data_IF_579624745716
#
_entry.id   IF_579624745716
#
_cell.length_a   1.000
_cell.length_b   1.000
_cell.length_c   1.000
_cell.angle_alpha   90.00
_cell.angle_beta   90.00
_cell.angle_gamma   90.00
#
_symmetry.space_group_name_H-M   'P 1'
#
loop_
_entity.id
_entity.type
_entity.pdbx_description
1 polymer ?
#
# COMPACT_ATOMS: atom_id res chain seq x y z
N UNK A 1 -8.68 56.16 36.15
CA UNK A 1 -7.61 54.90 36.56
C UNK A 1 -8.48 53.63 35.80
N UNK A 2 -7.64 52.67 35.24
CA UNK A 2 -7.52 51.13 35.35
C UNK A 2 -8.76 51.08 33.81
N UNK A 3 -7.49 51.08 32.81
CA UNK A 3 -8.15 49.16 31.90
C UNK A 3 -8.30 48.27 32.60
N UNK A 4 -9.20 47.66 32.33
CA UNK A 4 -9.53 46.01 32.47
C UNK A 4 -10.32 45.47 31.75
N UNK A 5 -10.65 44.51 30.91
CA UNK A 5 -11.12 43.16 30.80
C UNK A 5 -12.49 43.28 29.44
N UNK A 6 -11.87 43.31 28.23
CA UNK A 6 -12.35 42.49 27.20
C UNK A 6 -12.67 40.84 27.80
N UNK A 7 -14.13 41.31 27.77
CA UNK A 7 -15.03 39.79 27.79
C UNK A 7 -15.84 40.34 26.63
N UNK A 8 -15.81 39.72 25.18
CA UNK A 8 -16.62 38.73 24.78
C UNK A 8 -18.05 38.76 24.13
N UNK A 9 -18.34 39.95 23.50
CA UNK A 9 -19.84 39.56 22.96
C UNK A 9 -20.08 38.63 22.50
N UNK A 10 -21.36 38.00 23.13
CA UNK A 10 -22.58 37.24 22.46
C UNK A 10 -22.30 36.05 21.91
N UNK A 11 -22.84 34.88 21.95
CA UNK A 11 -23.71 34.32 21.47
C UNK A 11 -23.62 32.73 23.07
N UNK A 12 -25.25 32.59 23.50
CA UNK A 12 -24.72 31.46 24.41
C UNK A 12 -26.25 30.91 24.02
N UNK A 13 -26.08 30.04 22.31
CA UNK A 13 -26.92 29.55 21.92
C UNK A 13 -26.35 28.48 20.92
N UNK A 14 -25.91 28.29 20.78
CA UNK A 14 -25.13 27.29 20.03
C UNK A 14 -24.18 26.31 20.40
N UNK A 15 -24.01 26.32 22.02
CA UNK A 15 -23.28 25.92 22.56
C UNK A 15 -23.68 24.11 22.95
N UNK A 16 -24.50 23.69 22.58
CA UNK A 16 -25.12 22.40 22.77
C UNK A 16 -25.73 21.64 21.90
N UNK A 17 -24.63 20.96 20.66
CA UNK A 17 -24.77 20.05 19.69
C UNK A 17 -23.42 19.78 19.62
N UNK A 18 -23.22 18.42 19.65
CA UNK A 18 -22.00 17.36 19.46
C UNK A 18 -21.25 17.17 20.22
N UNK A 19 -21.93 16.78 21.41
CA UNK A 19 -21.08 15.71 21.87
C UNK A 19 -20.70 14.04 20.74
N UNK A 20 -20.07 14.41 19.82
CA UNK A 20 -19.20 13.49 19.06
C UNK A 20 -19.39 12.00 19.58
N UNK A 21 -20.17 11.18 19.90
CA UNK A 21 -20.17 9.86 20.09
C UNK A 21 -18.97 9.22 19.45
N UNK A 22 -17.89 8.99 20.25
CA UNK A 22 -16.66 8.09 19.32
C UNK A 22 -17.20 6.82 18.73
N UNK A 23 -17.18 7.01 17.47
CA UNK A 23 -17.74 5.95 16.80
C UNK A 23 -16.72 4.82 16.56
N UNK A 24 -17.88 3.75 16.95
CA UNK A 24 -16.53 2.19 16.88
C UNK A 24 -15.67 2.01 16.49
N UNK A 25 -15.02 2.72 15.23
CA UNK A 25 -13.54 2.47 14.15
C UNK A 25 -13.10 1.28 14.66
N UNK A 26 -12.65 1.45 15.77
CA UNK A 26 -11.88 0.54 16.34
C UNK A 26 -11.78 -1.22 16.66
N UNK A 27 -13.44 -1.05 16.43
CA UNK A 27 -14.36 -2.29 16.83
C UNK A 27 -14.66 -3.25 15.27
N UNK A 28 -15.05 -1.92 14.49
CA UNK A 28 -14.93 -3.12 13.11
C UNK A 28 -14.01 -3.15 12.73
N UNK A 29 -12.55 -2.38 12.84
CA UNK A 29 -11.60 -2.90 12.28
C UNK A 29 -10.84 -3.80 13.26
N UNK A 30 -11.10 -4.06 14.57
CA UNK A 30 -10.78 -5.81 15.29
C UNK A 30 -11.69 -6.76 14.96
N UNK A 31 -12.79 -6.68 14.55
CA UNK A 31 -13.60 -7.46 13.75
C UNK A 31 -13.18 -7.76 12.48
N UNK A 32 -12.76 -6.86 11.73
CA UNK A 32 -12.34 -7.49 9.95
C UNK A 32 -10.70 -8.34 10.31
N UNK A 33 -10.16 -7.74 11.15
CA UNK A 33 -8.70 -8.29 11.03
C UNK A 33 -8.82 -9.64 11.87
N UNK A 34 -10.01 -9.91 12.32
CA UNK A 34 -10.20 -11.25 13.34
C UNK A 34 -10.86 -12.22 12.15
N UNK A 35 -11.33 -11.25 11.17
CA UNK A 35 -12.16 -12.62 10.00
C UNK A 35 -11.19 -13.03 9.16
N UNK A 36 -9.60 -12.41 8.74
CA UNK A 36 -9.11 -12.49 7.59
C UNK A 36 -8.58 -14.30 8.18
N UNK A 37 -8.59 -15.03 7.24
CA UNK A 37 -8.07 -16.32 7.48
C UNK A 37 -6.27 -16.39 6.99
N UNK A 38 -5.87 -17.26 8.12
CA UNK A 38 -4.07 -17.34 7.66
C UNK A 38 -3.72 -17.51 6.30
N UNK A 39 -4.47 -17.96 5.64
CA UNK A 39 -3.93 -18.12 4.04
C UNK A 39 -4.32 -16.54 3.34
N UNK A 40 -5.32 -15.57 3.35
CA UNK A 40 -5.43 -14.76 3.12
C UNK A 40 -4.21 -13.67 3.83
N UNK A 41 -3.54 -13.88 4.62
CA UNK A 41 -2.83 -13.10 5.12
C UNK A 41 -1.07 -13.79 5.08
N UNK A 42 -1.21 -14.76 4.34
CA UNK A 42 0.18 -15.21 3.88
C UNK A 42 0.08 -15.16 2.19
N UNK A 43 -1.50 -15.06 1.68
CA UNK A 43 -1.35 -14.22 0.43
C UNK A 43 -0.62 -12.72 0.29
N UNK A 44 -1.55 -11.87 1.23
CA UNK A 44 -1.24 -10.84 1.11
C UNK A 44 0.52 -10.30 1.42
N UNK A 45 1.03 -11.02 2.55
CA UNK A 45 2.47 -11.25 3.07
C UNK A 45 3.47 -11.37 1.53
N UNK A 46 2.94 -12.57 1.17
CA UNK A 46 3.64 -12.46 -0.65
C UNK A 46 3.43 -11.22 -1.23
N UNK A 47 2.30 -10.49 -1.73
CA UNK A 47 2.17 -9.34 -2.37
C UNK A 47 2.98 -8.39 -2.04
N UNK A 48 3.26 -8.16 -0.66
CA UNK A 48 4.04 -7.17 0.14
C UNK A 48 5.29 -6.91 -0.28
N UNK A 49 5.76 -8.61 -0.16
CA UNK A 49 7.26 -8.42 -0.03
C UNK A 49 7.70 -8.48 -1.73
N UNK A 50 6.91 -9.07 -2.66
CA UNK A 50 7.62 -8.47 -4.15
C UNK A 50 7.03 -7.00 -4.24
N UNK A 51 6.13 -6.24 -3.80
CA UNK A 51 6.03 -5.11 -4.16
C UNK A 51 7.26 -4.22 -3.49
N UNK A 52 7.67 -4.74 -2.02
CA UNK A 52 8.87 -4.27 -1.76
C UNK A 52 10.37 -4.34 -2.44
N UNK A 53 10.68 -5.59 -3.01
CA UNK A 53 11.62 -5.96 -3.62
C UNK A 53 11.53 -5.10 -5.02
N UNK A 54 10.57 -4.73 -5.22
CA UNK A 54 10.48 -4.19 -7.08
C UNK A 54 10.57 -2.51 -6.26
N UNK A 55 10.49 -1.59 -5.69
CA UNK A 55 10.39 -0.82 -5.01
C UNK A 55 11.68 -0.24 -4.60
N UNK A 56 12.70 -1.36 -4.20
CA UNK A 56 13.65 -1.12 -3.46
C UNK A 56 14.55 -1.49 -4.66
N UNK A 57 14.58 -2.29 -5.82
CA UNK A 57 14.75 -2.07 -7.13
C UNK A 57 14.94 -0.98 -7.66
N UNK A 58 13.94 -0.23 -8.25
CA UNK A 58 13.50 1.19 -8.35
C UNK A 58 14.35 2.19 -7.81
N UNK A 59 14.46 2.20 -6.98
CA UNK A 59 15.47 2.90 -5.49
C UNK A 59 17.18 2.59 -6.34
N UNK A 60 17.43 1.35 -6.31
CA UNK A 60 18.97 0.64 -6.91
C UNK A 60 19.21 1.59 -8.10
N UNK A 61 18.24 1.23 -9.31
CA UNK A 61 18.35 1.97 -10.15
C UNK A 61 18.12 3.68 -10.43
N UNK A 62 17.89 4.32 -9.07
CA UNK A 62 17.27 5.38 -9.11
C UNK A 62 15.93 5.70 -10.14
N UNK A 63 15.46 5.09 -10.56
CA UNK A 63 13.89 4.96 -11.27
C UNK A 63 12.84 5.56 -10.52
N UNK A 64 12.40 6.52 -10.90
CA UNK A 64 10.95 6.71 -10.92
C UNK A 64 9.90 6.24 -11.01
N UNK A 65 8.57 5.87 -10.57
CA UNK A 65 7.91 4.99 -10.77
C UNK A 65 6.90 5.55 -12.18
N UNK A 66 7.25 6.88 -12.54
CA UNK A 66 7.04 6.93 -13.93
C UNK A 66 7.73 7.06 -14.94
N UNK A 67 9.14 6.73 -14.74
CA UNK A 67 10.22 5.89 -15.55
C UNK A 67 9.79 4.27 -15.59
N UNK A 68 9.65 4.02 -14.48
CA UNK A 68 9.41 2.38 -14.67
C UNK A 68 7.94 1.96 -15.32
N UNK A 69 7.15 2.78 -15.27
CA UNK A 69 6.10 3.05 -15.99
C UNK A 69 5.99 3.27 -17.87
N UNK A 70 6.73 3.92 -17.88
CA UNK A 70 7.00 3.78 -19.44
C UNK A 70 8.13 2.60 -19.53
N UNK A 71 9.11 2.05 -18.68
CA UNK A 71 9.76 0.63 -19.83
C UNK A 71 9.29 -0.33 -19.59
N UNK A 72 7.86 -0.23 -18.55
CA UNK A 72 6.99 -2.01 -18.34
C UNK A 72 5.47 -1.57 -19.58
N UNK A 73 5.43 0.00 -20.35
CA UNK A 73 4.55 0.16 -21.44
C UNK A 73 2.99 0.23 -20.54
N UNK A 74 3.10 0.31 -19.24
CA UNK A 74 1.95 0.32 -18.22
C UNK A 74 1.99 2.18 -17.65
N UNK A 75 0.62 2.16 -17.72
CA UNK A 75 -0.35 3.45 -16.85
C UNK A 75 0.32 3.81 -15.20
N UNK A 76 0.84 5.13 -15.09
CA UNK A 76 1.33 5.21 -13.77
C UNK A 76 0.41 4.93 -12.62
N UNK A 77 -0.90 5.06 -12.85
CA UNK A 77 -2.00 4.25 -11.69
C UNK A 77 -1.83 2.39 -11.76
N UNK A 78 -1.17 1.33 -12.72
CA UNK A 78 -0.90 0.50 -12.72
C UNK A 78 0.62 -0.06 -11.28
N UNK A 79 1.19 0.57 -11.89
CA UNK A 79 2.61 0.67 -11.04
C UNK A 79 2.15 1.81 -9.70
N UNK A 80 1.16 2.21 -9.77
CA UNK A 80 1.01 2.68 -7.92
C UNK A 80 0.23 1.44 -7.15
N UNK A 81 -0.86 0.78 -8.33
CA UNK A 81 -1.37 -0.40 -7.35
C UNK A 81 -0.69 -1.70 -7.34
N UNK A 82 0.52 -2.15 -8.10
CA UNK A 82 1.96 -2.66 -8.00
C UNK A 82 2.29 -2.76 -6.82
N UNK A 83 2.52 -1.51 -6.75
CA UNK A 83 3.18 -1.03 -5.23
C UNK A 83 2.72 -0.58 -4.18
N UNK A 84 1.28 -0.91 -3.84
CA UNK A 84 0.43 -0.90 -2.95
C UNK A 84 0.70 -2.71 -1.80
N UNK A 85 1.05 -3.32 -2.05
CA UNK A 85 1.35 -4.52 -1.58
C UNK A 85 0.21 -5.27 -1.52
N UNK A 86 -0.89 -5.33 -2.19
CA UNK A 86 -1.95 -5.90 -2.71
C UNK A 86 -2.43 -6.67 -3.49
N UNK A 87 -1.51 -6.39 -4.42
CA UNK A 87 -1.80 -6.77 -5.60
C UNK A 87 -1.78 -8.35 -6.33
N UNK A 88 -2.62 -8.68 -6.72
CA UNK A 88 -2.58 -10.08 -7.40
C UNK A 88 -1.44 -10.23 -8.78
N UNK A 89 -0.58 -10.53 -8.88
CA UNK A 89 0.79 -10.37 -9.89
C UNK A 89 0.45 -11.91 -10.85
N UNK A 90 0.42 -11.71 -11.62
CA UNK A 90 0.44 -12.81 -12.69
C UNK A 90 2.22 -13.57 -12.87
N UNK A 91 2.41 -14.25 -13.19
CA UNK A 91 3.50 -15.32 -13.83
C UNK A 91 3.95 -14.63 -14.55
N UNK A 92 3.60 -13.97 -15.91
CA UNK A 92 4.11 -13.13 -17.31
C UNK A 92 4.69 -12.06 -16.38
N UNK A 93 3.65 -11.34 -15.55
CA UNK A 93 3.99 -10.18 -15.16
C UNK A 93 5.10 -9.42 -14.18
N UNK A 94 5.69 -11.53 -13.23
CA UNK A 94 6.36 -10.79 -12.40
C UNK A 94 7.69 -10.81 -13.49
N UNK A 95 7.68 -11.82 -14.74
CA UNK A 95 8.83 -12.17 -15.52
C UNK A 95 9.50 -10.81 -15.85
N UNK A 96 8.44 -10.47 -17.03
CA UNK A 96 8.64 -9.23 -17.61
C UNK A 96 9.29 -8.50 -16.65
N UNK A 97 8.54 -7.79 -15.22
CA UNK A 97 9.55 -7.29 -14.10
C UNK A 97 10.91 -7.30 -13.58
N UNK A 98 10.93 -8.98 -13.67
CA UNK A 98 12.48 -9.25 -13.23
C UNK A 98 13.58 -9.57 -14.37
N UNK A 99 12.94 -8.90 -15.44
CA UNK A 99 13.55 -9.02 -17.27
C UNK A 99 13.77 -7.69 -17.09
N UNK A 100 13.36 -6.36 -16.67
CA UNK A 100 13.05 -4.92 -17.11
C UNK A 100 14.23 -4.62 -15.85
N UNK A 101 13.83 -5.10 -14.72
CA UNK A 101 14.75 -4.68 -13.45
C UNK A 101 16.31 -5.70 -13.23
N UNK A 102 16.17 -6.84 -14.38
CA UNK A 102 17.51 -7.45 -13.67
C UNK A 102 17.64 -7.92 -12.12
N UNK A 103 16.30 -8.12 -12.05
CA UNK A 103 16.04 -8.82 -10.53
C UNK A 103 15.47 -10.17 -10.56
N UNK A 104 15.55 -11.12 -9.35
CA UNK A 104 14.92 -12.14 -9.20
C UNK A 104 14.02 -12.15 -8.02
N UNK A 105 12.42 -11.87 -8.53
CA UNK A 105 11.03 -11.94 -7.44
C UNK A 105 10.99 -13.13 -7.18
N UNK A 106 11.00 -14.21 -7.97
CA UNK A 106 10.92 -15.78 -7.38
C UNK A 106 11.82 -16.67 -7.53
N UNK A 107 12.29 -17.76 -6.26
CA UNK A 107 12.91 -18.47 -6.21
C UNK A 107 12.58 -19.64 -6.96
N UNK A 108 12.18 -19.98 -7.71
CA UNK A 108 12.17 -21.34 -8.69
C UNK A 108 13.43 -22.18 -8.94
N UNK A 109 12.64 -23.62 -8.59
CA UNK A 109 13.36 -24.51 -8.87
C UNK A 109 13.52 -25.29 -10.18
N UNK A 110 13.85 -24.76 -11.14
CA UNK A 110 14.16 -25.14 -12.29
C UNK A 110 14.33 -26.94 -12.27
N UNK A 111 13.49 -27.75 -12.45
CA UNK A 111 14.09 -29.59 -12.62
C UNK A 111 14.73 -29.26 -14.18
N UNK A 112 16.06 -29.67 -13.75
CA UNK A 112 17.02 -30.21 -14.63
C UNK A 112 16.73 -31.01 -15.61
N UNK A 113 15.82 -30.49 -16.73
CA UNK A 113 15.42 -31.44 -17.53
C UNK A 113 16.90 -32.11 -18.42
N UNK A 114 16.93 -33.70 -18.21
CA UNK A 114 18.33 -33.72 -18.80
C UNK A 114 17.31 -34.32 -20.40
N UNK A 115 18.25 -33.45 -21.03
CA UNK A 115 18.00 -33.90 -22.81
C UNK A 115 18.02 -35.52 -22.92
N UNK A 116 17.84 -36.19 -23.44
CA UNK A 116 18.17 -37.63 -23.82
C UNK A 116 17.74 -37.25 -25.28
#
# INVERSE_FOLDING_TARGET
MHLHGLKQVVNQSSFRFMETKKRNRGELSRQILASISPEQQARTYKQMAIAAQIADALQAKGWSKSEFAIRMSQRPSVITRWLSGTHNFTIDTLSDIEDALGIQLLGIHYPLFSAH
#
